data_IF_827863295054
#
_entry.id   IF_827863295054
#
_cell.length_a   1.000
_cell.length_b   1.000
_cell.length_c   1.000
_cell.angle_alpha   90.00
_cell.angle_beta   90.00
_cell.angle_gamma   90.00
#
_symmetry.space_group_name_H-M   'P 1'
#
loop_
_entity.id
_entity.type
_entity.pdbx_description
1 polymer ?
#
# COMPACT_ATOMS: atom_id res chain seq x y z
N UNK A 1 -26.28 51.57 18.96
CA UNK A 1 -24.93 52.01 19.94
C UNK A 1 -24.31 50.60 19.37
N UNK A 2 -23.29 51.56 18.90
CA UNK A 2 -22.44 51.45 17.78
C UNK A 2 -20.78 51.14 18.37
N UNK A 3 -20.34 49.90 18.34
CA UNK A 3 -19.03 49.71 18.35
C UNK A 3 -17.87 49.06 17.13
N UNK A 4 -17.68 49.70 16.70
CA UNK A 4 -16.16 50.53 16.13
C UNK A 4 -15.03 49.05 15.65
N UNK A 5 -14.77 49.21 14.32
CA UNK A 5 -14.39 48.37 13.53
C UNK A 5 -12.53 48.81 14.21
N UNK A 6 -11.86 47.84 14.67
CA UNK A 6 -10.28 48.06 14.85
C UNK A 6 -9.43 47.04 13.45
N UNK A 7 -9.11 47.28 12.56
CA UNK A 7 -8.25 47.04 11.33
C UNK A 7 -6.65 47.30 11.67
N UNK A 8 -5.65 45.79 11.87
CA UNK A 8 -4.28 45.86 12.60
C UNK A 8 -4.23 45.71 11.05
N UNK A 9 -3.13 46.90 10.57
CA UNK A 9 -2.69 46.43 9.51
C UNK A 9 -1.10 45.94 9.73
N UNK A 10 -0.55 45.05 9.21
CA UNK A 10 0.96 44.57 9.44
C UNK A 10 1.76 44.97 8.21
N UNK A 11 1.97 45.44 7.90
CA UNK A 11 3.54 45.56 7.07
C UNK A 11 4.11 44.66 6.64
N UNK A 12 4.61 44.09 5.61
CA UNK A 12 5.38 43.04 5.59
C UNK A 12 6.86 43.51 4.90
N UNK A 13 7.30 43.59 5.72
CA UNK A 13 9.09 44.04 5.47
C UNK A 13 9.48 42.72 4.71
N UNK A 14 10.10 43.04 3.35
CA UNK A 14 10.64 42.11 2.30
C UNK A 14 12.19 42.29 2.31
N UNK A 15 12.91 41.39 3.02
CA UNK A 15 14.28 40.87 3.26
C UNK A 15 14.74 40.03 2.06
N UNK A 16 15.53 40.73 0.94
CA UNK A 16 16.12 39.78 -0.08
C UNK A 16 17.33 39.59 0.53
N UNK A 17 17.65 38.67 0.96
CA UNK A 17 19.41 38.26 1.06
C UNK A 17 20.12 37.04 -0.21
N UNK A 18 20.75 37.85 -0.89
CA UNK A 18 21.77 37.42 -1.78
C UNK A 18 22.57 36.08 -0.98
N UNK A 19 22.59 34.96 -1.23
CA UNK A 19 23.66 34.25 -1.02
C UNK A 19 24.61 33.72 -2.35
N UNK A 20 25.95 34.07 -1.98
CA UNK A 20 26.88 33.87 -3.13
C UNK A 20 27.59 32.40 -3.16
N UNK A 21 27.09 32.33 -4.55
CA UNK A 21 27.73 30.52 -5.28
C UNK A 21 29.57 30.53 -4.83
N UNK A 22 29.69 29.46 -4.46
CA UNK A 22 31.25 29.12 -3.99
C UNK A 22 31.20 28.07 -4.50
N UNK A 23 32.04 28.54 -5.86
CA UNK A 23 32.57 27.07 -6.49
C UNK A 23 33.60 26.43 -5.91
N UNK A 24 33.67 24.64 -5.06
CA UNK A 24 34.51 24.22 -4.82
C UNK A 24 35.40 23.14 -5.60
N UNK A 25 36.17 22.93 -6.47
CA UNK A 25 36.86 22.49 -7.35
C UNK A 25 37.57 21.26 -6.71
N UNK A 26 37.25 20.09 -6.94
CA UNK A 26 37.86 18.92 -6.61
C UNK A 26 39.48 18.92 -7.35
N UNK A 27 40.57 18.10 -6.98
CA UNK A 27 41.66 17.91 -7.61
C UNK A 27 41.79 16.52 -7.81
N UNK A 28 41.99 16.38 -8.83
CA UNK A 28 42.38 14.91 -9.05
C UNK A 28 43.37 14.31 -8.51
N UNK A 29 43.97 13.22 -8.22
CA UNK A 29 45.06 12.59 -7.42
C UNK A 29 44.35 10.87 -7.65
N UNK A 30 45.66 10.49 -8.99
CA UNK A 30 45.71 9.02 -8.75
C UNK A 30 46.61 8.47 -7.74
N UNK A 31 46.22 7.51 -7.28
CA UNK A 31 47.52 6.33 -7.07
C UNK A 31 46.88 5.28 -7.07
N UNK A 32 47.69 4.24 -7.57
CA UNK A 32 47.20 2.72 -8.07
C UNK A 32 47.77 1.83 -5.85
N UNK A 33 47.18 0.89 -5.83
CA UNK A 33 47.95 -0.20 -4.75
C UNK A 33 46.68 -0.69 -4.09
N UNK A 34 46.49 -2.16 -4.95
CA UNK A 34 46.45 -3.20 -3.97
C UNK A 34 45.38 -4.18 -2.99
N UNK A 35 45.35 -5.02 -3.85
CA UNK A 35 44.04 -6.07 -3.19
C UNK A 35 43.49 -6.18 -1.99
N UNK A 36 42.43 -6.54 -1.40
CA UNK A 36 42.01 -7.78 -0.46
C UNK A 36 40.41 -7.32 -0.52
N UNK A 37 39.99 -8.81 -1.03
CA UNK A 37 38.31 -8.94 0.05
C UNK A 37 37.28 -8.28 0.19
N UNK A 38 36.52 -7.40 -0.41
CA UNK A 38 34.99 -7.33 -0.10
C UNK A 38 33.72 -7.86 -0.49
N UNK A 39 33.25 -8.11 0.30
CA UNK A 39 31.45 -9.19 -0.56
C UNK A 39 30.82 -8.02 -1.49
N UNK A 40 30.73 -8.97 -2.39
CA UNK A 40 30.11 -7.85 -3.56
C UNK A 40 29.04 -7.23 -3.14
N UNK A 41 28.77 -6.04 -3.74
CA UNK A 41 27.64 -4.98 -3.49
C UNK A 41 26.33 -5.85 -4.48
N UNK A 42 25.21 -6.06 -3.50
CA UNK A 42 24.08 -6.13 -3.72
C UNK A 42 23.40 -5.19 -4.37
N UNK A 43 23.45 -5.26 -5.63
CA UNK A 43 22.86 -4.69 -6.91
C UNK A 43 21.69 -4.36 -6.69
N UNK A 44 21.34 -2.57 -6.67
CA UNK A 44 19.65 -2.17 -5.74
C UNK A 44 19.40 -2.40 -7.66
N UNK A 45 18.37 -3.37 -7.72
CA UNK A 45 17.88 -2.71 -9.07
C UNK A 45 17.13 -1.40 -9.07
N UNK A 46 18.02 -0.95 -10.19
CA UNK A 46 17.27 0.22 -10.68
C UNK A 46 16.40 0.42 -11.38
N UNK A 47 15.18 0.57 -11.06
CA UNK A 47 13.72 0.90 -11.88
C UNK A 47 14.00 1.15 -13.51
N UNK A 48 13.82 0.98 -14.57
CA UNK A 48 13.79 1.82 -15.80
C UNK A 48 12.33 3.00 -15.08
N UNK A 49 13.01 4.21 -15.23
CA UNK A 49 12.03 5.76 -15.63
C UNK A 49 11.30 5.14 -16.96
N UNK A 50 10.01 4.92 -16.70
CA UNK A 50 9.07 4.75 -18.05
C UNK A 50 7.86 3.88 -17.38
N UNK A 51 7.95 3.27 -16.83
CA UNK A 51 7.12 2.26 -16.74
C UNK A 51 5.47 2.43 -16.21
N UNK A 52 4.87 2.14 -16.73
CA UNK A 52 3.30 2.52 -16.64
C UNK A 52 2.52 1.92 -15.23
N UNK A 53 1.72 2.24 -14.79
CA UNK A 53 1.13 1.26 -13.41
C UNK A 53 0.46 -0.07 -14.13
N UNK A 54 0.22 0.10 -14.98
CA UNK A 54 0.35 -1.48 -15.44
C UNK A 54 1.09 -2.89 -15.34
N UNK A 55 2.40 -2.16 -15.97
CA UNK A 55 3.59 -2.62 -15.95
C UNK A 55 4.29 -3.12 -14.43
N UNK A 56 3.73 -2.10 -13.47
CA UNK A 56 4.20 -2.27 -12.01
C UNK A 56 3.03 -3.41 -11.44
N UNK A 57 2.34 -3.51 -12.15
CA UNK A 57 1.15 -4.13 -11.33
C UNK A 57 1.71 -6.25 -11.90
N UNK A 58 2.30 -5.76 -13.19
CA UNK A 58 2.56 -7.14 -13.98
C UNK A 58 3.46 -7.74 -13.45
N UNK A 59 4.47 -6.66 -13.10
CA UNK A 59 5.91 -7.15 -11.91
C UNK A 59 5.64 -7.70 -10.55
N UNK A 60 4.35 -6.94 -9.79
CA UNK A 60 4.32 -7.33 -8.41
C UNK A 60 3.45 -8.90 -8.26
N UNK A 61 2.61 -9.03 -9.85
CA UNK A 61 2.16 -10.32 -9.83
C UNK A 61 3.35 -11.35 -10.21
N UNK A 62 4.15 -11.25 -11.18
CA UNK A 62 5.12 -12.02 -11.67
C UNK A 62 5.96 -12.20 -10.08
N UNK A 63 6.46 -11.33 -9.28
CA UNK A 63 7.07 -11.49 -8.07
C UNK A 63 6.31 -12.68 -7.17
N UNK A 64 5.28 -12.13 -6.44
CA UNK A 64 4.53 -12.33 -6.41
C UNK A 64 4.03 -14.21 -6.49
N UNK A 65 3.91 -14.47 -7.83
CA UNK A 65 4.15 -15.78 -8.45
C UNK A 65 5.51 -16.47 -7.96
N UNK A 66 6.36 -16.05 -8.22
CA UNK A 66 7.93 -16.20 -7.70
C UNK A 66 7.98 -16.85 -6.87
N UNK A 67 7.29 -16.18 -5.07
CA UNK A 67 7.21 -16.18 -3.96
C UNK A 67 6.39 -17.12 -3.60
N UNK A 68 5.63 -17.85 -4.79
CA UNK A 68 4.28 -18.24 -4.40
C UNK A 68 5.41 -19.93 -5.38
N UNK A 69 6.34 -19.86 -6.20
CA UNK A 69 6.89 -20.50 -6.29
C UNK A 69 7.33 -21.57 -5.79
N UNK A 70 7.21 -23.45 -5.59
CA UNK A 70 8.17 -23.74 -5.06
C UNK A 70 9.41 -24.29 -5.82
N UNK A 71 10.30 -23.37 -5.12
CA UNK A 71 11.73 -23.75 -5.76
C UNK A 71 12.26 -22.84 -4.85
N UNK A 72 12.32 -22.14 -3.86
CA UNK A 72 13.27 -20.49 -3.27
C UNK A 72 13.38 -21.09 -1.81
N UNK A 73 13.61 -21.93 -1.43
CA UNK A 73 13.98 -22.56 -0.34
C UNK A 73 14.01 -24.13 0.02
N UNK A 74 15.36 -24.96 0.51
CA UNK A 74 15.06 -26.62 0.73
C UNK A 74 13.95 -26.95 1.31
N UNK A 75 13.76 -28.21 0.64
CA UNK A 75 13.27 -29.69 0.82
C UNK A 75 11.62 -29.13 1.96
N UNK A 76 10.76 -29.03 1.75
CA UNK A 76 9.46 -29.88 1.20
C UNK A 76 8.22 -29.95 0.81
N UNK A 77 8.57 -30.96 -0.21
CA UNK A 77 7.14 -31.10 -1.51
C UNK A 77 5.96 -31.31 -0.89
N UNK A 78 5.55 -30.16 0.26
CA UNK A 78 3.90 -30.18 0.35
C UNK A 78 3.30 -30.23 -0.27
N UNK A 79 2.46 -30.10 -1.18
CA UNK A 79 0.91 -29.38 -1.77
C UNK A 79 0.71 -27.74 -0.88
N UNK A 80 0.19 -26.83 -1.81
CA UNK A 80 -0.13 -25.79 -0.69
C UNK A 80 -1.03 -26.25 -0.06
N UNK A 81 -1.06 -25.61 1.15
CA UNK A 81 -2.44 -25.90 2.46
C UNK A 81 -3.29 -25.18 2.18
N UNK A 82 -4.35 -25.62 2.01
CA UNK A 82 -5.83 -24.86 2.23
C UNK A 82 -6.23 -23.61 2.64
N UNK A 83 -5.35 -23.56 3.70
CA UNK A 83 -5.36 -21.93 3.81
C UNK A 83 -4.40 -21.33 2.50
N UNK A 84 -2.78 -21.43 2.46
CA UNK A 84 -2.82 -20.74 1.23
C UNK A 84 -3.50 -21.08 0.07
N UNK A 85 -3.57 -21.47 -0.64
CA UNK A 85 -4.49 -21.43 -1.68
C UNK A 85 -5.76 -20.50 -1.61
N UNK A 86 -6.53 -20.51 -0.65
CA UNK A 86 -7.47 -19.29 -0.35
C UNK A 86 -7.03 -17.91 0.02
N UNK A 87 -5.96 -17.74 0.77
CA UNK A 87 -4.94 -16.61 0.20
C UNK A 87 -4.55 -16.03 -0.92
N UNK A 88 -4.39 -16.99 -2.04
CA UNK A 88 -3.89 -16.75 -3.30
C UNK A 88 -4.93 -16.27 -3.60
N UNK A 89 -5.83 -17.19 -3.87
CA UNK A 89 -7.20 -16.40 -4.34
C UNK A 89 -8.18 -15.71 -4.59
N UNK A 90 -8.07 -14.69 -3.07
CA UNK A 90 -8.30 -13.31 -2.79
C UNK A 90 -7.35 -12.77 -3.20
N UNK A 91 -5.92 -12.22 -3.09
CA UNK A 91 -4.74 -11.95 -3.58
C UNK A 91 -4.89 -11.76 -5.01
N UNK A 92 -5.33 -12.82 -5.96
CA UNK A 92 -5.40 -12.61 -7.43
C UNK A 92 -6.23 -12.27 -7.76
N UNK A 93 -7.84 -11.93 -6.73
CA UNK A 93 -8.92 -11.52 -7.14
C UNK A 93 -8.72 -10.37 -7.12
N UNK A 94 -8.16 -9.56 -6.18
CA UNK A 94 -8.02 -8.31 -5.68
C UNK A 94 -7.17 -7.57 -6.90
N UNK A 95 -5.93 -7.87 -7.11
CA UNK A 95 -4.96 -7.41 -8.10
C UNK A 95 -5.11 -7.54 -8.98
N UNK A 96 -6.84 -8.40 -9.92
CA UNK A 96 -7.29 -8.43 -11.08
C UNK A 96 -8.30 -7.61 -11.04
N UNK A 97 -8.56 -6.39 -9.92
CA UNK A 97 -9.53 -5.10 -10.13
C UNK A 97 -8.32 -4.19 -10.22
N UNK A 98 -7.15 -4.31 -10.15
CA UNK A 98 -6.36 -2.64 -10.41
C UNK A 98 -6.91 -2.10 -11.69
N UNK A 99 -7.07 -0.77 -11.45
CA UNK A 99 -7.61 0.11 -12.52
C UNK A 99 -8.89 0.79 -12.68
N UNK A 100 -9.77 -0.87 -11.80
CA UNK A 100 -11.22 -0.59 -11.75
C UNK A 100 -11.46 1.32 -11.06
N UNK A 101 -12.17 1.81 -11.79
CA UNK A 101 -12.78 3.04 -11.28
C UNK A 101 -13.26 3.10 -9.77
N UNK A 102 -13.09 4.41 -9.04
CA UNK A 102 -14.05 4.41 -7.35
C UNK A 102 -15.12 4.93 -7.90
N UNK A 103 -15.93 4.05 -7.44
CA UNK A 103 -17.66 4.85 -7.02
C UNK A 103 -18.39 4.94 -5.83
N UNK A 104 -18.94 5.86 -4.97
CA UNK A 104 -19.22 5.83 -4.07
C UNK A 104 -20.24 5.14 -3.96
N UNK A 105 -20.43 4.05 -3.01
CA UNK A 105 -21.79 2.87 -3.06
C UNK A 105 -21.27 1.53 -4.27
N UNK A 106 -20.24 1.57 -4.73
CA UNK A 106 -19.75 0.49 -5.92
C UNK A 106 -19.57 -0.40 -5.43
N UNK A 107 -20.30 -1.97 -5.96
CA UNK A 107 -19.60 -3.04 -5.59
C UNK A 107 -19.76 -3.89 -6.90
N UNK A 108 -19.42 -3.24 -8.19
CA UNK A 108 -19.83 -4.07 -9.28
C UNK A 108 -18.00 -3.83 -10.21
N UNK A 109 -17.63 -4.61 -10.63
CA UNK A 109 -16.60 -4.54 -11.72
C UNK A 109 -16.58 -3.64 -12.82
N UNK A 110 -17.89 -3.72 -13.11
CA UNK A 110 -18.01 -2.85 -14.67
C UNK A 110 -18.91 -1.41 -14.46
N UNK A 111 -18.92 -1.57 -12.89
CA UNK A 111 -19.60 0.18 -12.54
C UNK A 111 -18.30 0.95 -11.45
N UNK A 112 -17.53 0.36 -10.99
CA UNK A 112 -16.38 0.94 -10.16
C UNK A 112 -16.95 0.37 -8.57
N UNK A 113 -16.00 0.48 -7.68
CA UNK A 113 -15.92 0.26 -6.23
C UNK A 113 -15.74 1.50 -5.56
N UNK A 114 -16.78 1.29 -4.30
CA UNK A 114 -16.32 1.97 -3.04
C UNK A 114 -15.09 1.20 -2.68
N UNK A 115 -14.40 1.16 -1.35
CA UNK A 115 -13.00 0.90 -0.30
C UNK A 115 -13.82 -0.46 0.01
N UNK A 116 -14.93 -0.41 0.84
CA UNK A 116 -15.91 -1.81 1.36
C UNK A 116 -16.54 -2.84 0.39
N UNK A 117 -16.72 -2.26 -0.80
CA UNK A 117 -17.71 -2.71 -2.33
C UNK A 117 -16.53 -3.69 -2.59
N UNK A 118 -15.19 -3.13 -2.51
CA UNK A 118 -14.37 -3.97 -3.12
C UNK A 118 -14.06 -5.16 -2.49
N UNK A 119 -13.53 -4.81 -1.15
CA UNK A 119 -13.43 -5.78 -0.06
C UNK A 119 -14.60 -6.96 -0.21
N UNK A 120 -15.49 -6.51 -0.37
CA UNK A 120 -17.13 -7.41 0.41
C UNK A 120 -17.02 -7.94 -1.17
N UNK A 121 -16.85 -7.79 -2.25
CA UNK A 121 -16.34 -8.40 -4.08
C UNK A 121 -15.95 -9.26 -3.74
N UNK A 122 -14.72 -8.85 -3.48
CA UNK A 122 -13.42 -10.03 -3.55
C UNK A 122 -13.32 -11.11 -3.10
N UNK A 123 -13.64 -10.99 -1.62
CA UNK A 123 -14.35 -12.20 -0.14
C UNK A 123 -15.59 -12.84 -0.79
N UNK A 124 -16.21 -12.62 -1.61
CA UNK A 124 -17.34 -13.06 -1.70
C UNK A 124 -16.89 -13.87 -2.85
N UNK A 125 -16.65 -13.24 -3.93
CA UNK A 125 -16.02 -14.35 -5.69
C UNK A 125 -14.82 -14.73 -5.79
N UNK A 126 -14.00 -14.91 -4.06
CA UNK A 126 -12.85 -15.93 -3.88
C UNK A 126 -13.31 -16.91 -2.98
N UNK A 127 -14.13 -16.83 -2.48
CA UNK A 127 -13.98 -17.68 -0.80
C UNK A 127 -15.79 -17.69 -0.67
N UNK A 128 -16.51 -16.97 -0.95
CA UNK A 128 -18.25 -17.25 -0.82
C UNK A 128 -18.07 -16.92 0.61
N UNK A 129 -17.33 -15.85 0.79
CA UNK A 129 -17.45 -15.08 2.35
C UNK A 129 -18.44 -13.70 1.81
N UNK A 130 -19.21 -14.10 2.96
CA UNK A 130 -20.24 -12.28 2.97
C UNK A 130 -19.59 -11.71 4.04
N UNK A 131 -19.24 -10.06 3.68
CA UNK A 131 -18.47 -9.33 4.81
C UNK A 131 -19.77 -8.21 4.72
N UNK A 132 -19.59 -7.61 6.17
CA UNK A 132 -20.76 -6.47 6.30
C UNK A 132 -20.81 -5.22 5.33
N UNK A 133 -21.12 -4.71 5.03
CA UNK A 133 -21.09 -3.30 3.43
C UNK A 133 -20.33 -2.75 3.99
N UNK A 134 -20.07 -1.95 5.38
CA UNK A 134 -19.45 -1.16 5.67
C UNK A 134 -18.37 -1.40 6.40
N UNK A 135 -17.01 -0.12 5.95
CA UNK A 135 -15.97 -0.85 6.70
C UNK A 135 -15.81 -0.52 8.14
N UNK A 136 -16.81 0.11 8.49
CA UNK A 136 -16.79 0.07 10.61
C UNK A 136 -17.09 -1.10 11.09
N UNK A 137 -18.21 -2.22 9.95
CA UNK A 137 -18.50 -3.42 10.81
C UNK A 137 -17.74 -4.28 10.25
N UNK A 138 -17.10 -4.13 8.96
CA UNK A 138 -15.88 -4.67 8.92
C UNK A 138 -14.97 -4.97 9.83
N UNK A 139 -14.56 -3.52 10.50
CA UNK A 139 -13.34 -3.44 11.21
C UNK A 139 -14.18 -4.53 12.73
N UNK A 140 -15.08 -4.81 12.80
CA UNK A 140 -15.29 -5.65 13.68
C UNK A 140 -15.96 -7.32 13.36
N UNK A 141 -15.74 -7.28 12.85
CA UNK A 141 -15.11 -9.41 12.06
C UNK A 141 -14.48 -9.83 12.00
N UNK A 142 -14.33 -10.74 12.27
CA UNK A 142 -13.06 -11.76 12.08
C UNK A 142 -11.87 -11.20 13.39
N UNK A 143 -10.83 -11.90 13.28
CA UNK A 143 -9.74 -11.88 14.86
C UNK A 143 -8.76 -10.26 14.31
N UNK A 144 -8.66 -9.73 15.58
CA UNK A 144 -7.89 -9.00 15.60
C UNK A 144 -6.71 -9.27 15.41
N UNK A 145 -5.91 -8.56 14.54
CA UNK A 145 -4.41 -8.35 14.74
C UNK A 145 -3.74 -7.14 14.96
N UNK A 146 -3.41 -6.81 16.03
CA UNK A 146 -2.48 -5.75 16.95
C UNK A 146 -1.59 -5.10 16.42
N UNK A 147 -0.64 -6.49 16.19
CA UNK A 147 0.74 -5.98 15.96
C UNK A 147 0.98 -6.04 13.89
N UNK A 148 1.25 -4.95 13.69
CA UNK A 148 1.74 -4.57 12.15
C UNK A 148 2.65 -5.91 11.65
N UNK A 149 3.64 -6.49 12.50
CA UNK A 149 4.64 -7.37 11.88
C UNK A 149 3.88 -8.94 12.02
N UNK A 150 2.39 -8.86 12.01
CA UNK A 150 1.86 -10.23 12.30
C UNK A 150 0.74 -10.33 11.23
N UNK A 151 0.66 -9.07 10.18
CA UNK A 151 0.10 -9.39 9.14
C UNK A 151 0.52 -9.99 8.19
N UNK A 152 -0.44 -10.70 8.08
CA UNK A 152 -0.33 -11.68 6.98
C UNK A 152 -1.68 -11.79 5.43
N UNK A 153 -0.74 -12.16 3.91
CA UNK A 153 -1.78 -11.31 2.87
C UNK A 153 -3.12 -12.23 3.04
N UNK A 154 -3.99 -11.35 3.08
CA UNK A 154 -5.39 -11.19 2.61
C UNK A 154 -6.08 -10.95 4.16
N UNK A 155 -5.17 -10.25 4.94
CA UNK A 155 -5.91 -9.77 6.19
C UNK A 155 -6.75 -8.17 5.54
N UNK A 156 -7.53 -7.94 6.51
CA UNK A 156 -7.84 -6.57 6.08
C UNK A 156 -7.36 -5.66 6.91
N UNK A 157 -6.63 -3.89 6.11
CA UNK A 157 -6.05 -3.05 6.94
C UNK A 157 -7.27 -2.11 6.88
N UNK A 158 -7.69 -1.51 8.02
CA UNK A 158 -8.34 -0.10 8.39
C UNK A 158 -7.42 0.89 8.51
N UNK A 159 -8.01 1.92 8.23
CA UNK A 159 -7.90 3.32 8.43
C UNK A 159 -9.07 4.17 8.81
N UNK A 160 -8.61 5.58 9.57
CA UNK A 160 -9.53 6.47 9.71
C UNK A 160 -9.33 8.02 10.75
N UNK A 161 -9.33 8.00 11.52
CA UNK A 161 -8.74 9.59 12.28
C UNK A 161 -9.91 8.86 13.36
N UNK A 162 -9.23 9.99 14.93
CA UNK A 162 -10.13 9.99 15.62
C UNK A 162 -10.69 9.01 16.43
N UNK A 163 -10.07 7.71 16.22
CA UNK A 163 -11.12 6.41 16.40
C UNK A 163 -12.46 6.07 15.54
N UNK A 164 -12.37 6.75 14.22
CA UNK A 164 -13.20 6.14 13.66
C UNK A 164 -12.35 5.64 12.35
N UNK A 165 -13.26 4.79 11.87
CA UNK A 165 -12.74 3.70 10.68
C UNK A 165 -13.60 4.52 9.53
N UNK A 166 -13.14 4.91 8.64
CA UNK A 166 -13.25 5.60 7.34
C UNK A 166 -12.60 5.05 6.13
N UNK A 167 -11.91 4.00 6.41
CA UNK A 167 -11.41 3.19 4.93
C UNK A 167 -11.28 1.83 5.17
N UNK A 168 -11.07 0.98 4.10
CA UNK A 168 -10.37 -0.27 4.36
C UNK A 168 -9.69 -0.36 3.09
N UNK A 169 -8.90 -1.65 3.10
CA UNK A 169 -7.45 -2.69 1.86
C UNK A 169 -7.75 -3.77 2.68
N UNK A 170 -7.02 -4.47 1.88
CA UNK A 170 -6.73 -5.80 1.46
C UNK A 170 -5.14 -5.79 1.25
N UNK A 171 -4.33 -6.53 2.61
CA UNK A 171 -2.89 -6.40 2.91
C UNK A 171 -2.74 -7.02 1.89
N UNK A 172 -1.62 -7.34 1.18
CA UNK A 172 -1.20 -8.15 0.55
C UNK A 172 0.40 -8.70 0.20
N UNK A 173 0.60 -8.47 1.76
CA UNK A 173 2.61 -8.41 2.04
C UNK A 173 3.11 -7.68 0.93
N UNK A 174 4.34 -7.58 2.29
CA UNK A 174 5.54 -6.71 2.16
C UNK A 174 4.98 -5.17 2.23
N UNK A 175 4.26 -4.75 3.28
CA UNK A 175 3.83 -3.45 3.97
C UNK A 175 2.76 -2.70 2.65
N UNK A 176 2.58 -3.57 2.00
CA UNK A 176 1.49 -3.24 0.47
C UNK A 176 0.00 -3.61 0.85
N UNK A 177 -1.19 -2.91 0.13
CA UNK A 177 -2.43 -3.38 0.19
C UNK A 177 -3.13 -2.55 -0.73
N UNK A 178 -4.17 -3.56 -1.32
CA UNK A 178 -4.87 -3.32 -2.55
C UNK A 178 -6.44 -1.97 -2.26
N UNK A 179 -6.50 -1.19 -2.49
CA UNK A 179 -7.52 -0.87 -2.35
C UNK A 179 -8.31 0.33 -3.26
N UNK A 180 -9.90 0.86 -2.91
CA UNK A 180 -10.20 2.11 -3.60
C UNK A 180 -10.67 2.74 -2.96
N UNK A 181 -9.74 3.75 -2.92
CA UNK A 181 -9.25 5.56 -2.58
C UNK A 181 -10.19 6.16 -2.16
N UNK A 182 -10.36 6.67 -3.26
CA UNK A 182 -11.52 8.18 -3.34
C UNK A 182 -12.23 8.55 -4.81
N UNK A 183 -12.88 8.88 -4.84
CA UNK A 183 -13.72 9.59 -6.37
C UNK A 183 -12.22 10.22 -6.93
N UNK A 184 -12.06 10.13 -8.68
CA UNK A 184 -11.02 10.49 -9.34
C UNK A 184 -9.63 9.34 -9.04
N UNK A 185 -9.99 8.87 -8.42
CA UNK A 185 -8.89 7.58 -8.49
C UNK A 185 -9.28 5.85 -8.55
N UNK A 186 -8.50 5.09 -9.21
CA UNK A 186 -8.72 3.92 -9.35
C UNK A 186 -8.82 2.89 -8.63
N UNK A 187 -9.08 1.90 -8.65
CA UNK A 187 -8.02 0.98 -7.52
C UNK A 187 -6.75 0.69 -7.56
N UNK A 188 -5.99 0.68 -6.74
CA UNK A 188 -4.74 0.64 -6.59
C UNK A 188 -4.18 0.23 -5.73
N UNK A 189 -2.67 -0.27 -5.49
CA UNK A 189 -1.93 -0.79 -4.42
C UNK A 189 -1.17 0.67 -3.82
N UNK A 190 -0.97 0.49 -2.52
CA UNK A 190 -0.57 1.45 -1.40
C UNK A 190 0.29 0.98 -0.58
N UNK A 191 1.21 1.81 -0.10
CA UNK A 191 2.17 1.07 0.99
C UNK A 191 1.22 1.45 2.58
N UNK A 192 1.65 0.48 3.62
CA UNK A 192 1.41 1.02 4.94
C UNK A 192 2.52 1.80 5.62
N UNK A 193 3.68 1.53 5.02
CA UNK A 193 4.92 1.88 5.98
C UNK A 193 5.34 3.21 6.01
N UNK A 194 4.61 4.72 4.84
CA UNK A 194 4.92 5.29 4.87
C UNK A 194 3.91 6.48 4.12
N UNK A 195 3.76 7.62 4.36
CA UNK A 195 2.94 8.33 3.93
C UNK A 195 1.70 8.62 4.39
N UNK A 196 0.45 8.92 3.61
CA UNK A 196 -0.56 9.24 4.14
C UNK A 196 -1.31 7.98 4.89
N UNK A 197 -0.85 6.95 4.39
CA UNK A 197 -1.55 5.89 4.85
C UNK A 197 -1.08 5.44 6.06
N UNK A 198 0.14 5.01 6.20
CA UNK A 198 0.94 5.01 7.55
C UNK A 198 0.30 5.52 8.81
N UNK A 199 0.17 6.98 9.06
CA UNK A 199 -0.09 8.16 9.50
C UNK A 199 -1.76 7.73 9.71
N UNK A 200 -2.12 7.08 9.06
CA UNK A 200 -4.33 6.51 8.94
C UNK A 200 -4.24 4.85 9.80
N UNK A 201 -3.47 4.36 9.36
CA UNK A 201 -3.63 2.88 10.11
C UNK A 201 -3.92 2.76 11.25
N UNK A 202 -5.51 1.95 11.46
CA UNK A 202 -5.56 2.07 13.50
C UNK A 202 -5.93 0.34 13.71
N UNK A 203 -5.90 -0.60 12.65
CA UNK A 203 -6.41 -2.01 12.87
C UNK A 203 -6.03 -2.60 11.72
N UNK A 204 -6.04 -3.83 11.79
CA UNK A 204 -5.89 -5.06 11.00
C UNK A 204 -6.98 -6.18 11.91
N UNK A 205 -7.98 -6.61 10.63
CA UNK A 205 -8.38 -7.91 11.07
C UNK A 205 -8.56 -9.01 9.92
N UNK A 206 -8.17 -10.27 10.58
CA UNK A 206 -7.80 -11.83 9.87
C UNK A 206 -9.20 -12.48 9.85
N UNK A 207 -9.90 -12.43 8.35
CA UNK A 207 -11.23 -12.68 8.21
C UNK A 207 -11.54 -14.70 8.66
N UNK A 208 -12.36 -14.71 9.59
CA UNK A 208 -12.51 -16.35 9.77
C UNK A 208 -12.80 -17.25 8.26
N UNK A 209 -11.77 -18.05 8.22
CA UNK A 209 -11.87 -18.83 7.11
C UNK A 209 -11.05 -18.66 5.88
N UNK A 210 -9.72 -18.01 5.96
CA UNK A 210 -8.74 -17.48 5.45
C UNK A 210 -7.36 -18.21 5.83
#
# INVERSE_FOLDING_TARGET
MTRALRRLLFSVLLGAVAVPALAQQIPSSSLAGDSADAPAPVTRAVLPEGMTFSDRALLLATDFNRLLAPGASGDIAGAPTAEQGRIKTVLQRALALLGTPYRWGGTDPNKGFDCSGLVGYVFRNALGIELPRVSRDMAKTGELVTDKAKLAAGDLVFFGRRGRVDHVGIYVGEGQFVHAPRRGKDVQVSSLDDGYWSAKFMQARRVDGI
#
